data_IF_861556746944
#
_entry.id   IF_861556746944
#
_cell.length_a   1.000
_cell.length_b   1.000
_cell.length_c   1.000
_cell.angle_alpha   90.00
_cell.angle_beta   90.00
_cell.angle_gamma   90.00
#
_symmetry.space_group_name_H-M   'P 1'
#
loop_
_entity.id
_entity.type
_entity.pdbx_description
1 polymer ?
#
# COMPACT_ATOMS: atom_id res chain seq x y z
N UNK A 1 46.10 49.50 -20.52
CA UNK A 1 45.01 48.69 -21.80
C UNK A 1 43.89 49.04 -20.91
N UNK A 2 42.56 50.32 -21.59
CA UNK A 2 41.31 50.46 -21.34
C UNK A 2 40.54 49.19 -21.48
N UNK A 3 39.29 48.84 -21.06
CA UNK A 3 37.97 49.68 -21.00
C UNK A 3 37.45 49.09 -20.68
N UNK A 4 36.60 49.52 -19.72
CA UNK A 4 35.28 49.74 -18.60
C UNK A 4 34.10 49.87 -19.49
N UNK A 5 32.90 48.46 -19.51
CA UNK A 5 31.48 48.59 -19.82
C UNK A 5 31.20 49.86 -19.56
N UNK A 6 29.84 50.30 -20.10
CA UNK A 6 28.52 49.90 -20.06
C UNK A 6 27.40 50.26 -21.00
N UNK A 7 25.98 50.88 -21.08
CA UNK A 7 24.74 49.77 -21.58
C UNK A 7 24.38 49.68 -23.16
N UNK A 8 23.06 49.61 -23.25
CA UNK A 8 21.55 50.07 -22.95
C UNK A 8 20.66 49.24 -23.05
N UNK A 9 19.52 49.39 -21.84
CA UNK A 9 18.03 49.95 -22.44
C UNK A 9 17.14 49.67 -23.31
N UNK A 10 16.15 49.52 -23.14
CA UNK A 10 15.09 48.61 -24.08
C UNK A 10 14.62 50.25 -24.99
N UNK A 11 13.17 50.15 -25.32
CA UNK A 11 11.96 49.06 -25.29
C UNK A 11 11.40 49.04 -27.14
N UNK A 12 10.50 47.73 -27.31
CA UNK A 12 8.83 48.29 -28.49
C UNK A 12 8.92 47.42 -29.21
N UNK A 13 7.60 46.64 -29.20
CA UNK A 13 7.24 46.47 -30.91
C UNK A 13 5.85 45.37 -30.10
N UNK A 14 5.04 45.09 -30.45
CA UNK A 14 3.49 43.92 -30.26
C UNK A 14 4.09 42.51 -31.11
N UNK A 15 4.37 41.18 -30.45
CA UNK A 15 4.44 39.93 -31.29
C UNK A 15 2.69 39.72 -31.48
N UNK A 16 1.83 39.19 -32.62
CA UNK A 16 1.06 39.00 -32.78
C UNK A 16 0.96 36.99 -32.24
N UNK A 17 0.24 36.53 -31.58
CA UNK A 17 -0.27 35.17 -31.74
C UNK A 17 -0.40 34.58 -32.38
N UNK A 18 0.57 34.09 -33.88
CA UNK A 18 -0.59 33.32 -34.95
C UNK A 18 -0.24 31.78 -34.01
N UNK A 19 -1.78 30.92 -33.83
CA UNK A 19 -1.83 29.54 -33.23
C UNK A 19 -3.09 29.77 -33.20
N UNK A 20 -4.21 29.23 -33.85
CA UNK A 20 -4.85 28.77 -33.94
C UNK A 20 -5.24 27.49 -33.44
N UNK A 21 -6.23 27.46 -31.96
CA UNK A 21 -6.43 26.57 -31.61
C UNK A 21 -7.55 25.19 -32.05
N UNK A 22 -7.33 24.72 -32.52
CA UNK A 22 -8.16 23.31 -32.56
C UNK A 22 -9.58 23.68 -31.69
N UNK A 23 -10.83 23.52 -32.05
CA UNK A 23 -11.59 23.64 -31.68
C UNK A 23 -12.61 22.51 -31.69
N UNK A 24 -11.75 21.23 -30.53
CA UNK A 24 -12.48 19.89 -30.60
C UNK A 24 -13.99 20.20 -30.27
N UNK A 25 -14.82 20.19 -30.81
CA UNK A 25 -16.24 20.03 -30.98
C UNK A 25 -16.58 18.32 -31.23
N UNK A 26 -16.61 17.48 -30.20
CA UNK A 26 -17.14 16.21 -30.59
C UNK A 26 -18.00 16.43 -31.56
N UNK A 27 -17.96 15.38 -32.80
CA UNK A 27 -18.71 15.37 -34.44
C UNK A 27 -19.79 14.59 -34.00
N UNK A 28 -21.18 15.27 -33.86
CA UNK A 28 -22.58 14.31 -33.79
C UNK A 28 -22.29 13.39 -35.16
N UNK A 29 -21.77 13.53 -35.70
CA UNK A 29 -22.29 12.64 -37.08
C UNK A 29 -21.51 11.27 -37.21
N UNK A 30 -20.86 11.44 -35.94
CA UNK A 30 -20.07 9.77 -36.14
C UNK A 30 -20.77 9.35 -34.80
N UNK A 31 -21.27 9.89 -34.07
CA UNK A 31 -22.27 9.61 -32.58
C UNK A 31 -23.24 8.77 -33.46
N UNK A 32 -24.31 9.49 -33.87
CA UNK A 32 -25.52 9.30 -34.98
C UNK A 32 -25.09 8.08 -35.43
N UNK A 33 -24.12 7.90 -36.16
CA UNK A 33 -23.42 6.72 -37.06
C UNK A 33 -23.50 4.85 -36.32
N UNK A 34 -23.15 5.64 -35.01
CA UNK A 34 -23.44 4.39 -34.18
C UNK A 34 -24.72 4.28 -33.75
N UNK A 35 -25.43 5.03 -33.93
CA UNK A 35 -27.00 4.53 -33.33
C UNK A 35 -28.09 4.43 -34.57
N UNK A 36 -27.23 4.31 -35.56
CA UNK A 36 -28.18 3.98 -36.93
C UNK A 36 -27.37 2.73 -37.23
N UNK A 37 -26.55 2.02 -37.07
CA UNK A 37 -26.25 1.05 -37.28
C UNK A 37 -26.79 -0.32 -36.41
N UNK A 38 -27.35 0.01 -36.11
CA UNK A 38 -28.41 -1.22 -35.81
C UNK A 38 -29.72 -1.46 -36.53
N UNK A 39 -29.56 -2.67 -37.29
CA UNK A 39 -30.72 -3.17 -38.41
C UNK A 39 -31.18 -3.97 -37.31
N UNK A 40 -32.57 -4.22 -36.95
CA UNK A 40 -33.68 -5.06 -35.98
C UNK A 40 -33.14 -5.91 -35.60
N UNK A 41 -33.40 -6.12 -34.38
CA UNK A 41 -33.83 -7.43 -33.80
C UNK A 41 -35.01 -7.17 -32.62
N UNK A 42 -35.58 -8.28 -33.00
CA UNK A 42 -36.70 -8.79 -32.56
C UNK A 42 -36.51 -9.09 -31.11
N UNK A 43 -37.46 -8.80 -30.09
CA UNK A 43 -36.98 -9.04 -28.52
C UNK A 43 -37.26 -10.40 -28.70
N UNK A 44 -36.16 -11.15 -28.58
CA UNK A 44 -36.23 -12.61 -28.36
C UNK A 44 -35.40 -14.01 -28.81
N UNK A 45 -33.84 -13.10 -29.46
CA UNK A 45 -32.84 -14.13 -29.59
C UNK A 45 -31.89 -13.85 -29.52
N UNK A 46 -30.84 -14.39 -28.74
CA UNK A 46 -30.11 -14.24 -27.99
C UNK A 46 -28.67 -14.23 -29.70
N UNK A 47 -27.61 -12.86 -29.62
CA UNK A 47 -26.22 -13.59 -30.67
C UNK A 47 -25.66 -14.09 -29.83
N UNK A 48 -24.93 -15.00 -30.59
CA UNK A 48 -23.58 -15.97 -29.96
C UNK A 48 -22.38 -14.79 -30.95
N UNK A 49 -21.93 -14.26 -30.08
CA UNK A 49 -20.61 -13.31 -30.71
C UNK A 49 -19.97 -13.04 -29.34
N UNK A 50 -18.13 -12.88 -29.61
CA UNK A 50 -17.69 -12.82 -28.80
C UNK A 50 -17.87 -11.85 -27.26
N UNK A 51 -17.86 -12.51 -25.92
CA UNK A 51 -17.66 -12.45 -24.87
C UNK A 51 -17.55 -10.39 -24.47
N UNK A 52 -18.12 -9.99 -24.77
CA UNK A 52 -18.54 -8.66 -24.39
C UNK A 52 -18.89 -8.55 -22.96
N UNK A 53 -18.61 -8.88 -22.42
CA UNK A 53 -19.28 -8.58 -20.37
C UNK A 53 -19.36 -7.41 -20.61
N UNK A 54 -20.97 -7.10 -20.33
CA UNK A 54 -21.27 -5.79 -20.60
C UNK A 54 -20.89 -4.75 -19.17
N UNK A 55 -20.45 -3.82 -19.21
CA UNK A 55 -19.58 -2.65 -18.01
C UNK A 55 -20.47 -3.67 -16.84
N UNK A 56 -21.91 -3.16 -16.97
CA UNK A 56 -22.79 -3.57 -15.79
C UNK A 56 -22.59 -5.25 -15.62
N UNK A 57 -22.72 -5.98 -15.91
CA UNK A 57 -22.43 -7.03 -16.34
C UNK A 57 -21.25 -7.67 -15.43
N UNK A 58 -20.18 -6.87 -15.51
CA UNK A 58 -18.51 -6.98 -15.07
C UNK A 58 -18.34 -6.64 -13.57
N UNK A 59 -19.72 -5.62 -13.41
CA UNK A 59 -19.61 -4.61 -12.45
C UNK A 59 -20.79 -5.79 -11.20
N UNK A 60 -21.21 -6.54 -12.06
CA UNK A 60 -22.58 -7.54 -11.62
C UNK A 60 -21.85 -8.77 -10.77
N UNK A 61 -20.87 -9.29 -12.26
CA UNK A 61 -20.37 -10.27 -11.67
C UNK A 61 -19.20 -11.11 -11.79
N UNK A 62 -18.50 -9.83 -11.09
CA UNK A 62 -17.00 -9.70 -11.38
C UNK A 62 -16.81 -9.11 -9.32
N UNK A 63 -17.53 -9.17 -8.60
CA UNK A 63 -16.86 -8.86 -7.30
C UNK A 63 -16.52 -10.32 -6.42
N UNK A 64 -16.62 -11.50 -7.27
CA UNK A 64 -15.64 -12.59 -6.76
C UNK A 64 -14.35 -12.74 -7.80
N UNK A 65 -14.02 -11.57 -8.25
CA UNK A 65 -12.79 -11.18 -8.89
C UNK A 65 -11.52 -12.12 -8.38
N UNK A 66 -10.95 -13.09 -9.00
CA UNK A 66 -9.82 -13.94 -8.49
C UNK A 66 -8.53 -13.53 -7.81
N UNK A 67 -8.37 -11.93 -7.77
CA UNK A 67 -7.60 -11.54 -6.69
C UNK A 67 -7.76 -10.45 -5.18
N UNK A 68 -8.99 -10.99 -4.84
CA UNK A 68 -9.35 -10.24 -4.13
C UNK A 68 -8.52 -10.87 -2.62
N UNK A 69 -8.06 -10.39 -1.99
CA UNK A 69 -7.30 -10.69 -0.25
C UNK A 69 -9.08 -11.22 0.61
N UNK A 70 -8.58 -12.77 0.56
CA UNK A 70 -9.27 -13.12 1.65
C UNK A 70 -8.65 -13.09 2.98
N UNK A 71 -9.56 -13.27 4.07
CA UNK A 71 -9.60 -12.70 5.37
C UNK A 71 -8.23 -13.95 5.30
N UNK A 72 -8.79 -15.47 5.05
CA UNK A 72 -7.29 -16.43 5.57
C UNK A 72 -5.92 -15.70 4.94
N UNK A 73 -5.97 -15.57 3.53
CA UNK A 73 -4.57 -14.68 3.36
C UNK A 73 -3.90 -14.28 3.69
N UNK A 74 -4.60 -12.86 4.12
CA UNK A 74 -4.50 -11.70 5.52
C UNK A 74 -3.96 -12.55 6.64
N UNK A 75 -4.37 -13.31 7.19
CA UNK A 75 -4.86 -14.39 8.65
C UNK A 75 -3.08 -14.89 8.56
N UNK A 76 -2.61 -15.76 7.45
CA UNK A 76 -1.61 -16.24 7.24
C UNK A 76 -0.34 -15.36 6.54
N UNK A 77 -0.68 -14.19 6.14
CA UNK A 77 0.07 -13.12 6.37
C UNK A 77 0.70 -12.41 7.40
N UNK A 78 -0.30 -12.37 8.11
CA UNK A 78 0.19 -11.85 9.68
C UNK A 78 0.71 -13.01 10.49
N UNK A 79 0.68 -14.13 10.19
CA UNK A 79 1.16 -14.89 11.03
C UNK A 79 2.78 -15.31 10.17
N UNK A 80 2.56 -15.01 9.63
CA UNK A 80 4.18 -14.96 8.75
C UNK A 80 5.04 -13.61 9.21
N UNK A 81 4.14 -12.51 9.21
CA UNK A 81 5.12 -11.68 9.95
C UNK A 81 4.94 -11.42 11.02
N UNK A 82 4.34 -12.30 11.45
CA UNK A 82 4.90 -12.35 13.14
C UNK A 82 5.80 -13.07 13.22
N UNK A 83 5.73 -14.41 12.22
CA UNK A 83 7.30 -15.38 12.59
C UNK A 83 8.51 -14.46 12.47
N UNK A 84 8.52 -13.81 11.39
CA UNK A 84 9.50 -12.44 11.27
C UNK A 84 9.82 -11.67 12.32
N UNK A 85 8.87 -11.08 12.93
CA UNK A 85 9.36 -10.38 14.32
C UNK A 85 10.15 -11.13 15.22
N UNK A 86 9.65 -12.27 15.56
CA UNK A 86 9.99 -13.29 16.57
C UNK A 86 11.30 -13.75 15.99
N UNK A 87 12.03 -13.91 14.61
CA UNK A 87 13.14 -14.20 14.19
C UNK A 87 14.43 -13.08 14.57
N UNK A 88 13.65 -11.60 14.53
CA UNK A 88 14.43 -10.64 14.75
C UNK A 88 14.52 -10.22 16.27
N UNK A 89 13.37 -10.16 16.83
CA UNK A 89 13.83 -10.50 18.76
C UNK A 89 14.92 -11.69 19.24
N UNK A 90 14.89 -12.94 18.71
CA UNK A 90 15.61 -13.80 18.93
C UNK A 90 17.21 -13.08 18.70
N UNK A 91 17.29 -12.53 17.23
CA UNK A 91 18.93 -12.14 17.03
C UNK A 91 18.99 -11.36 17.71
N UNK A 92 18.51 -10.21 17.72
CA UNK A 92 18.67 -8.88 18.72
C UNK A 92 18.90 -9.41 20.67
N UNK A 93 18.88 -10.84 20.99
CA UNK A 93 18.78 -11.34 22.29
C UNK A 93 20.20 -11.41 21.75
N UNK A 94 20.78 -11.90 20.89
CA UNK A 94 22.06 -12.44 20.80
C UNK A 94 23.12 -11.88 21.74
N UNK A 95 23.49 -12.59 22.66
CA UNK A 95 24.68 -11.69 23.59
C UNK A 95 25.88 -11.33 22.61
N UNK A 96 26.34 -10.00 23.45
CA UNK A 96 27.43 -9.50 22.60
C UNK A 96 27.39 -8.89 21.44
N UNK A 97 26.19 -8.55 20.97
CA UNK A 97 25.81 -7.66 19.39
C UNK A 97 26.70 -6.21 19.89
N UNK A 98 27.21 -5.74 18.79
CA UNK A 98 27.56 -4.96 18.80
C UNK A 98 27.16 -3.91 17.19
N UNK A 99 26.35 -3.05 17.26
CA UNK A 99 25.64 -2.53 15.71
C UNK A 99 27.22 -1.45 15.97
N UNK A 100 27.87 -1.28 14.25
CA UNK A 100 27.90 -0.27 14.00
C UNK A 100 26.77 1.18 13.78
N UNK A 101 27.47 2.13 13.85
CA UNK A 101 26.60 3.29 14.13
C UNK A 101 25.19 3.45 12.63
N UNK A 102 26.02 3.37 11.22
CA UNK A 102 25.76 2.84 10.20
C UNK A 102 24.05 2.13 10.18
N UNK A 103 24.84 1.05 10.58
CA UNK A 103 24.10 -0.12 10.87
C UNK A 103 22.50 -0.31 11.83
N UNK A 104 22.93 0.64 12.64
CA UNK A 104 21.76 1.08 14.32
C UNK A 104 21.06 1.70 13.16
N UNK A 105 20.75 2.98 12.19
CA UNK A 105 20.79 3.53 11.95
C UNK A 105 19.44 3.31 10.97
N UNK A 106 20.08 2.12 10.20
CA UNK A 106 19.46 1.76 8.58
C UNK A 106 18.60 0.94 9.78
N UNK A 107 18.65 -0.25 10.72
CA UNK A 107 17.97 -0.73 11.51
C UNK A 107 16.95 -0.35 11.56
N UNK A 108 17.10 0.81 12.64
CA UNK A 108 15.90 2.00 13.44
C UNK A 108 15.38 2.62 12.36
N UNK A 109 15.45 2.98 11.23
CA UNK A 109 14.89 3.36 10.18
C UNK A 109 13.78 2.35 9.50
N UNK A 110 14.17 1.41 9.40
CA UNK A 110 13.82 0.14 8.48
C UNK A 110 12.23 -0.81 9.69
N UNK A 111 12.42 -0.52 11.04
CA UNK A 111 11.55 -1.06 11.96
C UNK A 111 10.77 0.04 12.29
N UNK A 112 11.19 1.29 12.55
CA UNK A 112 10.04 1.89 12.18
C UNK A 112 8.94 2.27 10.91
N UNK A 113 9.65 2.45 10.52
CA UNK A 113 8.75 2.37 9.14
C UNK A 113 8.07 1.04 9.08
N UNK A 114 8.50 -0.20 9.30
CA UNK A 114 7.76 -1.35 9.05
C UNK A 114 6.55 -1.41 10.66
N UNK A 115 6.69 -0.78 11.83
CA UNK A 115 5.86 -0.66 12.84
C UNK A 115 4.89 0.72 12.08
N UNK A 116 4.87 1.56 11.17
CA UNK A 116 4.03 2.80 11.04
C UNK A 116 3.24 2.17 9.94
N UNK A 117 3.93 1.09 9.03
CA UNK A 117 3.14 0.30 7.97
C UNK A 117 2.01 -0.86 8.55
N UNK A 118 2.43 -1.34 9.73
CA UNK A 118 1.47 -2.26 10.77
C UNK A 118 0.67 -1.83 11.28
N UNK A 119 1.06 -0.44 12.06
CA UNK A 119 -0.33 0.75 12.64
C UNK A 119 -1.00 0.79 11.50
N UNK A 120 -0.70 1.36 10.37
CA UNK A 120 -1.65 1.78 9.20
C UNK A 120 -2.81 0.16 9.08
N UNK A 121 -1.90 -0.64 8.51
CA UNK A 121 -3.06 -2.08 8.21
C UNK A 121 -3.59 -2.35 9.50
N UNK A 122 -3.24 -2.46 10.49
CA UNK A 122 -4.04 -2.93 11.76
C UNK A 122 -5.16 -1.73 12.24
N UNK A 123 -5.17 -0.66 11.39
CA UNK A 123 -5.85 0.79 11.29
C UNK A 123 -7.18 0.50 10.61
N UNK A 124 -6.41 -0.29 9.10
CA UNK A 124 -7.20 -0.62 8.42
C UNK A 124 -8.01 -2.01 8.41
N UNK A 125 -7.50 -2.90 9.29
CA UNK A 125 -8.77 -3.49 9.87
C UNK A 125 -9.57 -4.14 10.80
N UNK A 126 -9.56 -2.37 11.51
CA UNK A 126 -10.46 -1.76 12.47
C UNK A 126 -9.89 -2.20 14.07
N UNK A 127 -8.90 -2.90 13.92
CA UNK A 127 -8.20 -3.21 15.00
C UNK A 127 -7.84 -2.31 15.85
N UNK A 128 -7.85 -2.28 17.36
CA UNK A 128 -7.73 -1.44 18.39
C UNK A 128 -6.32 -0.91 18.07
N UNK A 129 -5.40 0.54 18.30
CA UNK A 129 -4.35 0.49 17.89
C UNK A 129 -3.42 0.29 19.36
N UNK A 130 -2.69 -0.81 19.18
CA UNK A 130 -2.73 -1.25 20.58
C UNK A 130 -1.33 -0.03 21.28
N UNK A 131 -1.29 -0.58 22.56
CA UNK A 131 -1.01 0.81 23.22
C UNK A 131 0.39 0.87 22.51
N UNK A 132 1.22 1.90 22.83
CA UNK A 132 2.98 2.17 22.39
C UNK A 132 3.65 1.56 23.14
N UNK A 133 4.19 0.78 22.95
CA UNK A 133 5.46 0.16 23.58
C UNK A 133 6.18 1.33 24.40
N UNK A 134 6.85 1.36 25.67
CA UNK A 134 7.40 3.19 26.03
C UNK A 134 9.10 2.34 26.37
N UNK A 135 9.50 2.99 25.33
CA UNK A 135 10.75 3.02 24.99
C UNK A 135 11.71 4.17 26.07
N UNK A 136 12.37 3.88 27.19
CA UNK A 136 13.16 4.75 27.82
C UNK A 136 14.09 5.56 26.83
N UNK A 137 13.92 6.93 27.44
CA UNK A 137 14.85 7.81 26.46
C UNK A 137 16.30 7.25 26.43
N UNK A 138 16.77 6.56 27.46
CA UNK A 138 18.31 6.33 27.89
C UNK A 138 18.32 4.70 27.31
N UNK A 139 17.47 4.42 26.61
CA UNK A 139 17.39 2.67 26.17
C UNK A 139 18.69 2.46 25.21
N UNK A 140 19.29 1.79 25.73
CA UNK A 140 20.11 0.86 24.52
C UNK A 140 19.63 0.83 23.14
N UNK A 141 20.47 0.49 21.73
CA UNK A 141 19.88 0.51 20.86
C UNK A 141 19.15 -0.72 20.50
N UNK A 142 19.56 -1.51 20.99
CA UNK A 142 18.76 -3.33 21.12
C UNK A 142 17.55 -2.92 22.20
N UNK A 143 17.50 -2.33 22.69
CA UNK A 143 15.85 -2.24 23.80
C UNK A 143 15.44 -1.28 23.28
N UNK A 144 15.72 -0.35 21.84
CA UNK A 144 14.88 0.15 21.15
C UNK A 144 14.14 -0.46 19.82
N UNK A 145 15.30 -0.86 19.75
CA UNK A 145 14.51 -2.14 18.39
C UNK A 145 13.82 -3.40 19.59
N UNK A 146 13.80 -3.88 20.58
CA UNK A 146 13.29 -5.22 20.83
C UNK A 146 11.76 -4.49 21.01
N UNK A 147 11.75 -2.83 21.74
CA UNK A 147 10.11 -1.89 21.63
C UNK A 147 9.37 -2.26 20.72
N UNK A 148 10.51 -1.86 19.21
CA UNK A 148 10.12 -1.33 17.94
C UNK A 148 9.38 -3.27 17.79
N UNK A 149 9.92 -4.26 18.40
CA UNK A 149 9.58 -5.11 17.49
C UNK A 149 8.18 -5.79 18.16
N UNK A 150 8.27 -5.56 19.57
CA UNK A 150 6.63 -5.70 20.78
C UNK A 150 5.78 -5.24 20.12
N UNK A 151 6.58 -3.58 20.04
CA UNK A 151 4.87 -2.98 19.10
C UNK A 151 4.92 -3.76 17.94
N UNK A 152 5.66 -3.81 16.96
CA UNK A 152 4.68 -4.62 15.80
C UNK A 152 4.37 -5.82 15.99
N UNK A 153 4.47 -6.61 17.21
CA UNK A 153 3.81 -8.01 17.43
C UNK A 153 2.49 -7.46 18.38
N UNK A 154 2.39 -6.66 18.64
CA UNK A 154 1.52 -5.86 19.47
C UNK A 154 0.29 -5.78 18.45
N UNK A 155 0.77 -4.65 17.61
CA UNK A 155 -0.40 -4.23 16.25
C UNK A 155 -0.79 -5.81 15.46
N UNK A 156 -0.12 -6.45 15.17
CA UNK A 156 -0.05 -7.55 14.38
C UNK A 156 -1.36 -8.50 15.76
N UNK A 157 -1.62 -8.43 17.00
CA UNK A 157 -2.29 -9.30 17.44
C UNK A 157 -3.97 -9.07 17.32
N UNK A 158 -3.45 -7.50 17.55
CA UNK A 158 -4.67 -6.57 17.30
C UNK A 158 -5.33 -6.72 16.14
N UNK A 159 -4.94 -6.82 15.08
CA UNK A 159 -4.99 -7.07 13.32
C UNK A 159 -5.66 -8.01 13.69
N UNK A 160 -5.31 -9.40 13.88
CA UNK A 160 -5.60 -10.94 14.12
C UNK A 160 -6.88 -11.04 14.43
N UNK A 161 -7.07 -10.49 15.89
CA UNK A 161 -8.50 -10.08 16.41
C UNK A 161 -9.30 -9.90 15.66
N UNK A 162 -9.17 -8.32 15.34
CA UNK A 162 -9.91 -7.69 14.48
C UNK A 162 -10.67 -8.32 13.04
N UNK A 163 -9.31 -9.31 12.05
CA UNK A 163 -10.13 -10.05 11.05
C UNK A 163 -10.82 -11.70 11.89
N UNK A 164 -10.55 -12.09 12.91
CA UNK A 164 -11.49 -12.95 13.64
C UNK A 164 -12.75 -12.83 13.80
N UNK A 165 -12.65 -11.10 14.00
CA UNK A 165 -13.99 -10.58 14.47
C UNK A 165 -14.98 -10.64 13.22
N UNK A 166 -14.07 -10.03 12.43
CA UNK A 166 -14.65 -9.76 11.82
C UNK A 166 -15.60 -11.44 10.39
N UNK A 167 -14.76 -12.39 10.31
CA UNK A 167 -15.20 -13.41 10.07
C UNK A 167 -16.47 -14.15 10.49
N UNK A 168 -16.05 -13.40 12.50
CA UNK A 168 -17.62 -14.28 12.97
C UNK A 168 -18.88 -13.23 12.65
N UNK A 169 -18.64 -12.29 11.98
CA UNK A 169 -19.85 -11.25 12.18
C UNK A 169 -20.15 -10.95 10.28
N UNK A 170 -19.52 -11.63 9.49
CA UNK A 170 -19.40 -11.63 8.20
C UNK A 170 -21.34 -11.72 7.63
N UNK A 171 -22.16 -12.20 8.01
CA UNK A 171 -23.07 -12.44 7.93
C UNK A 171 -24.72 -11.42 8.61
N UNK A 172 -24.21 -10.02 9.09
CA UNK A 172 -24.58 -8.76 9.62
C UNK A 172 -24.25 -7.50 8.56
N UNK A 173 -23.59 -7.62 7.92
CA UNK A 173 -22.87 -6.46 6.51
C UNK A 173 -23.92 -6.60 5.67
N UNK A 174 -24.25 -5.17 5.36
CA UNK A 174 -25.13 -4.55 3.93
C UNK A 174 -24.05 -4.47 3.25
N UNK A 175 -24.78 -4.73 1.73
CA UNK A 175 -23.43 -4.90 0.69
C UNK A 175 -23.02 -3.67 0.36
N UNK A 176 -22.69 -2.27 0.32
CA UNK A 176 -22.29 -1.22 1.01
C UNK A 176 -20.97 -1.67 1.79
N UNK A 177 -21.39 -1.49 3.07
CA UNK A 177 -20.04 -1.81 4.29
C UNK A 177 -19.19 -3.38 3.59
N UNK A 178 -19.52 -4.43 2.71
CA UNK A 178 -19.22 -5.10 2.23
C UNK A 178 -17.73 -4.64 0.94
N UNK A 179 -18.26 -4.06 0.17
CA UNK A 179 -17.54 -3.36 -0.57
C UNK A 179 -16.40 -2.60 0.43
N UNK A 180 -16.67 -1.85 1.81
CA UNK A 180 -15.57 -1.04 2.00
C UNK A 180 -14.90 -1.29 2.97
N UNK A 181 -15.19 -2.51 3.64
CA UNK A 181 -14.11 -4.01 4.15
C UNK A 181 -13.50 -4.12 3.03
N UNK A 182 -13.99 -4.72 1.88
CA UNK A 182 -12.81 -5.66 0.79
C UNK A 182 -11.90 -4.26 0.30
N UNK A 183 -11.91 -2.44 0.46
CA UNK A 183 -10.79 -2.11 -0.02
C UNK A 183 -10.37 -1.60 1.27
N UNK A 184 -10.82 -1.84 2.35
CA UNK A 184 -9.67 -1.74 3.85
C UNK A 184 -8.71 -2.96 4.13
N UNK A 185 -9.20 -4.41 3.59
CA UNK A 185 -8.76 -5.28 3.27
C UNK A 185 -7.55 -5.67 2.32
N UNK A 186 -8.16 -5.21 0.96
CA UNK A 186 -6.90 -4.46 0.06
C UNK A 186 -5.82 -3.73 0.71
N UNK A 187 -6.06 -2.44 1.50
CA UNK A 187 -5.14 -1.55 1.76
C UNK A 187 -3.97 -2.29 2.71
N UNK A 188 -4.96 -3.10 4.15
CA UNK A 188 -4.35 -3.41 4.79
C UNK A 188 -3.13 -4.63 4.79
N UNK A 189 -3.63 -5.42 2.79
CA UNK A 189 -2.51 -6.43 2.62
C UNK A 189 -1.74 -5.35 1.79
N UNK A 190 -1.79 -4.58 1.37
CA UNK A 190 -0.42 -3.66 0.90
C UNK A 190 0.66 -3.18 2.07
N UNK A 191 -0.12 -2.82 2.82
CA UNK A 191 0.77 -2.17 4.02
C UNK A 191 1.87 -3.49 4.80
N UNK A 192 0.80 -4.84 4.80
CA UNK A 192 1.54 -5.69 5.44
C UNK A 192 2.74 -6.39 4.44
N UNK A 193 2.58 -6.43 3.57
CA UNK A 193 3.42 -7.05 2.20
C UNK A 193 4.57 -6.20 2.22
N UNK A 194 4.62 -4.52 2.71
CA UNK A 194 5.60 -4.00 2.47
C UNK A 194 6.04 -3.69 4.20
N UNK A 195 5.60 -4.13 5.36
CA UNK A 195 6.12 -4.02 6.56
C UNK A 195 6.87 -5.63 6.38
N UNK A 196 6.59 -6.15 5.77
CA UNK A 196 7.02 -7.96 5.82
C UNK A 196 8.61 -7.72 4.97
N UNK A 197 8.32 -6.83 3.68
CA UNK A 197 9.53 -6.93 2.90
C UNK A 197 10.89 -6.22 3.82
N UNK A 198 10.35 -5.05 4.57
CA UNK A 198 10.95 -4.45 5.54
C UNK A 198 11.52 -5.26 6.77
N UNK A 199 10.77 -6.07 7.21
CA UNK A 199 11.43 -6.92 8.24
C UNK A 199 12.27 -8.09 7.16
N UNK A 200 12.10 -8.78 5.96
CA UNK A 200 12.71 -9.44 5.82
C UNK A 200 14.32 -8.62 5.58
N UNK A 201 14.27 -7.80 4.85
CA UNK A 201 15.56 -6.39 4.49
C UNK A 201 16.28 -6.47 6.32
N UNK A 202 15.73 -6.26 7.36
CA UNK A 202 16.17 -6.49 8.47
C UNK A 202 17.06 -7.60 8.79
N UNK A 203 16.34 -8.40 8.83
CA UNK A 203 17.09 -10.09 9.09
C UNK A 203 18.21 -9.96 8.24
N UNK A 204 17.54 -10.12 6.56
CA UNK A 204 19.33 -9.89 6.10
C UNK A 204 20.34 -8.84 6.48
N UNK A 205 20.27 -7.79 7.09
CA UNK A 205 21.13 -6.57 7.75
C UNK A 205 21.36 -7.25 9.12
N UNK A 206 20.66 -8.14 10.21
CA UNK A 206 21.06 -8.87 11.11
C UNK A 206 22.17 -10.26 10.95
N UNK A 207 21.67 -10.63 9.85
CA UNK A 207 22.17 -11.79 9.76
C UNK A 207 23.89 -11.73 8.89
N UNK A 208 23.82 -10.34 8.69
CA UNK A 208 25.06 -9.92 7.80
C UNK A 208 25.92 -9.76 9.23
N UNK A 209 25.76 -8.59 10.20
CA UNK A 209 25.94 -8.53 11.13
C UNK A 209 26.40 -9.72 12.10
N UNK A 210 25.89 -10.52 12.09
CA UNK A 210 25.83 -11.18 13.31
C UNK A 210 27.31 -12.35 12.54
N UNK A 211 27.31 -13.17 11.22
CA UNK A 211 28.14 -12.89 10.40
C UNK A 211 29.49 -13.01 10.15
N UNK A 212 29.44 -11.22 10.66
CA UNK A 212 30.85 -10.44 10.41
C UNK A 212 31.41 -10.16 11.85
N UNK A 213 30.41 -11.09 12.74
CA UNK A 213 31.26 -11.29 14.19
C UNK A 213 32.00 -12.61 14.80
N UNK A 214 31.45 -13.56 14.02
CA UNK A 214 32.71 -14.46 14.10
C UNK A 214 33.86 -14.62 12.99
#
# INVERSE_FOLDING_TARGET
>A
MAEQTPPPTGPGGPIEPTGEKPKLTPDKSQFDSYMQQAPGQTPGAAPQGPSGVSPMELAQGGLQGANQPTLDTLLAQVNTTHSNFENVKKMLQTPNLRFKRSQEHLLRNKLSEANTHLTAASNKMGAQVATPVNIPSGASPVERFIGLVTNGENQLHEAQQALLDLKDNEGQLNPGDMMLVQVKLAQAQQNLEYASILLSKTIDVLKQMINIQL
#
